data_IF_533459751065
#
_entry.id   IF_533459751065
#
_cell.length_a   1.000
_cell.length_b   1.000
_cell.length_c   1.000
_cell.angle_alpha   90.00
_cell.angle_beta   90.00
_cell.angle_gamma   90.00
#
_symmetry.space_group_name_H-M   'P 1'
#
loop_
_entity.id
_entity.type
_entity.pdbx_description
1 polymer ?
#
# COMPACT_ATOMS: atom_id res chain seq x y z
N UNK A 1 5.53 23.07 14.03
CA UNK A 1 5.49 21.15 14.33
C UNK A 1 5.93 21.14 13.00
N UNK A 2 7.32 20.81 12.53
CA UNK A 2 8.02 20.64 11.62
C UNK A 2 6.77 19.34 10.59
N UNK A 3 6.45 19.86 9.26
CA UNK A 3 6.03 18.78 8.47
C UNK A 3 7.92 18.17 8.40
N UNK A 4 7.38 16.62 8.13
CA UNK A 4 8.66 15.60 7.35
C UNK A 4 9.00 16.24 6.27
N UNK A 5 10.24 16.48 6.68
CA UNK A 5 11.07 16.54 4.96
C UNK A 5 11.01 15.57 4.20
N UNK A 6 9.97 15.47 2.68
CA UNK A 6 9.38 14.61 1.87
C UNK A 6 10.68 14.01 1.50
N UNK A 7 11.54 13.33 2.01
CA UNK A 7 12.02 11.82 2.00
C UNK A 7 11.00 11.12 0.65
N UNK A 8 11.91 11.88 -0.74
CA UNK A 8 11.23 11.40 -1.98
C UNK A 8 9.74 10.78 -2.42
N UNK A 9 8.63 11.26 -3.05
CA UNK A 9 7.83 10.70 -3.23
C UNK A 9 7.85 9.12 -3.56
N UNK A 10 6.91 8.20 -3.07
CA UNK A 10 7.16 6.75 -3.45
C UNK A 10 7.26 6.38 -4.96
N UNK A 11 8.43 5.64 -5.67
CA UNK A 11 8.14 5.72 -6.97
C UNK A 11 6.72 4.59 -7.15
N UNK A 12 6.72 4.58 -8.40
CA UNK A 12 5.38 4.41 -8.90
C UNK A 12 5.03 2.58 -8.80
N UNK A 13 6.16 1.69 -8.88
CA UNK A 13 5.83 0.69 -8.54
C UNK A 13 5.39 0.39 -6.71
N UNK A 14 6.41 1.33 -5.62
CA UNK A 14 5.87 1.02 -4.30
C UNK A 14 4.57 1.46 -4.14
N UNK A 15 4.39 2.31 -5.11
CA UNK A 15 2.52 3.20 -4.92
C UNK A 15 2.03 1.82 -4.54
N UNK A 16 2.55 0.96 -6.27
CA UNK A 16 1.33 -0.09 -6.50
C UNK A 16 1.30 -1.05 -5.38
N UNK A 17 2.30 -1.09 -5.09
CA UNK A 17 2.06 -2.31 -3.63
C UNK A 17 2.08 -2.22 -2.91
N UNK A 18 1.61 -0.51 -2.31
CA UNK A 18 1.23 -0.07 -0.95
C UNK A 18 -0.45 0.12 -1.32
N UNK A 19 -1.06 -0.07 -2.72
CA UNK A 19 -2.35 0.04 -3.36
C UNK A 19 -2.91 -1.41 -2.99
N UNK A 20 -2.28 -2.73 -2.91
CA UNK A 20 -2.04 -3.61 -3.22
C UNK A 20 -2.92 -4.52 -1.21
N UNK A 21 -2.00 -3.43 -0.73
CA UNK A 21 -1.96 -3.79 0.41
C UNK A 21 -2.73 -3.14 1.41
N UNK A 22 -3.34 -1.93 0.86
CA UNK A 22 -4.43 -0.89 1.53
C UNK A 22 -3.98 0.30 2.17
N UNK A 23 -2.52 0.41 1.41
CA UNK A 23 -1.75 1.38 2.07
C UNK A 23 -1.64 2.56 1.40
N UNK A 24 -2.54 3.72 2.02
CA UNK A 24 -2.50 4.81 1.57
C UNK A 24 -1.40 6.13 1.36
N UNK A 25 -0.76 6.09 0.02
CA UNK A 25 0.56 6.71 -0.23
C UNK A 25 0.32 8.64 -0.22
N UNK A 26 -0.74 8.97 0.12
CA UNK A 26 -1.74 10.43 0.89
C UNK A 26 -2.27 10.74 1.26
N UNK A 27 -2.44 11.51 2.40
CA UNK A 27 -3.49 12.03 3.76
C UNK A 27 -3.85 13.12 3.47
N UNK A 28 -5.01 13.35 4.33
CA UNK A 28 -5.50 14.82 4.35
C UNK A 28 -5.82 15.22 5.60
N UNK A 29 -4.91 15.58 6.32
CA UNK A 29 -4.98 16.09 7.54
C UNK A 29 -5.74 17.70 7.93
N UNK A 30 -6.26 18.12 6.90
CA UNK A 30 -7.40 19.08 6.92
C UNK A 30 -8.00 19.38 5.74
N UNK A 31 -9.47 19.45 5.86
CA UNK A 31 -10.51 19.84 4.52
C UNK A 31 -9.94 20.21 3.22
N UNK A 32 -8.53 21.41 3.11
CA UNK A 32 -7.95 21.66 1.93
C UNK A 32 -6.86 21.13 1.78
N UNK A 33 -5.99 20.49 2.56
CA UNK A 33 -4.90 20.15 2.76
C UNK A 33 -4.15 18.47 1.97
N UNK A 34 -4.03 17.93 1.20
CA UNK A 34 -3.43 16.95 0.80
C UNK A 34 -1.98 16.54 0.81
N UNK A 35 -1.42 15.88 1.54
CA UNK A 35 0.06 15.99 1.68
C UNK A 35 0.53 14.54 1.30
N UNK A 36 1.42 14.66 0.19
CA UNK A 36 1.96 12.77 0.09
C UNK A 36 2.81 11.96 1.31
N UNK A 37 2.64 10.97 1.11
CA UNK A 37 3.49 10.40 2.27
C UNK A 37 4.65 10.04 1.74
N UNK A 38 5.71 10.02 2.06
CA UNK A 38 7.50 9.83 2.33
C UNK A 38 7.54 8.43 1.48
N UNK A 39 8.52 8.05 0.96
CA UNK A 39 8.80 6.93 0.40
C UNK A 39 9.24 5.50 2.02
N UNK A 40 9.89 6.36 2.99
CA UNK A 40 9.88 5.65 3.86
C UNK A 40 8.52 5.61 4.55
N UNK A 41 7.94 6.36 4.90
CA UNK A 41 6.87 6.43 5.91
C UNK A 41 6.07 4.93 5.15
N UNK A 42 6.05 5.18 3.44
CA UNK A 42 4.83 4.11 3.10
C UNK A 42 5.74 2.05 3.53
N UNK A 43 7.10 2.34 3.29
CA UNK A 43 8.13 1.16 3.22
C UNK A 43 7.88 0.80 4.88
N UNK A 44 7.91 1.82 5.56
CA UNK A 44 7.58 1.25 6.77
C UNK A 44 6.01 0.55 7.35
N UNK A 45 5.35 1.37 6.57
CA UNK A 45 3.53 1.04 6.73
C UNK A 45 3.80 -0.64 5.81
N UNK A 46 4.32 -0.94 4.81
CA UNK A 46 4.34 -2.00 4.42
C UNK A 46 4.97 -3.55 5.12
N UNK A 47 6.35 -2.96 5.77
CA UNK A 47 6.71 -4.00 6.53
C UNK A 47 6.38 -3.92 7.76
N UNK A 48 5.40 -2.98 8.20
CA UNK A 48 4.38 -3.23 9.62
C UNK A 48 3.41 -4.15 8.98
N UNK A 49 3.15 -4.39 8.19
CA UNK A 49 1.98 -5.76 7.30
C UNK A 49 2.51 -7.16 7.11
N UNK A 50 4.18 -7.18 7.22
CA UNK A 50 4.74 -8.17 6.50
C UNK A 50 5.44 -8.27 5.18
N UNK A 51 5.77 -6.80 4.77
CA UNK A 51 6.17 -7.12 3.02
C UNK A 51 7.01 -6.27 3.28
N UNK A 52 8.22 -7.09 2.53
CA UNK A 52 9.97 -6.41 2.47
C UNK A 52 9.82 -5.13 1.32
N UNK A 53 9.60 -4.44 1.76
CA UNK A 53 10.10 -2.85 0.57
C UNK A 53 11.10 -1.93 0.91
N UNK A 54 12.37 -2.64 1.27
CA UNK A 54 13.27 -1.96 2.07
C UNK A 54 14.27 -1.59 0.24
N UNK A 55 13.90 -2.17 -0.93
CA UNK A 55 14.87 -1.79 -2.07
C UNK A 55 13.51 -2.35 -2.97
N UNK A 56 14.36 -1.65 -3.94
CA UNK A 56 13.35 -1.79 -5.31
C UNK A 56 13.06 -3.24 -6.27
N UNK A 57 14.50 -4.34 -5.78
CA UNK A 57 14.25 -5.60 -5.98
C UNK A 57 13.16 -6.21 -5.10
N UNK A 58 12.97 -5.85 -3.79
CA UNK A 58 12.17 -6.58 -2.57
C UNK A 58 11.08 -6.10 -3.61
N UNK A 59 10.65 -4.63 -3.69
CA UNK A 59 8.95 -4.09 -4.39
C UNK A 59 9.01 -4.61 -5.12
N UNK A 60 9.78 -5.04 -6.49
CA UNK A 60 9.52 -6.22 -7.33
C UNK A 60 8.85 -7.36 -7.33
N UNK A 61 9.95 -8.11 -6.33
CA UNK A 61 9.26 -9.24 -5.80
C UNK A 61 8.33 -9.79 -4.80
N UNK A 62 7.81 -8.98 -4.15
CA UNK A 62 7.10 -8.78 -3.43
C UNK A 62 5.35 -8.21 -4.26
N UNK A 63 5.40 -7.33 -5.18
CA UNK A 63 4.28 -7.58 -6.47
C UNK A 63 3.99 -8.75 -7.13
N UNK A 64 5.00 -9.06 -7.78
CA UNK A 64 5.17 -10.53 -8.36
C UNK A 64 4.53 -11.91 -7.49
N UNK A 65 4.88 -12.01 -6.24
CA UNK A 65 4.13 -12.69 -5.32
C UNK A 65 3.11 -12.62 -4.95
N UNK A 66 2.59 -11.25 -4.79
CA UNK A 66 0.95 -10.74 -4.67
C UNK A 66 0.21 -11.04 -5.52
N UNK A 67 0.84 -10.42 -6.90
CA UNK A 67 0.23 -10.93 -8.37
C UNK A 67 -0.34 -12.47 -8.36
N UNK A 68 0.19 -13.32 -8.38
CA UNK A 68 0.44 -14.42 -8.43
C UNK A 68 -0.88 -15.44 -7.44
N UNK A 69 -0.33 -15.03 -6.10
CA UNK A 69 -1.33 -14.97 -5.26
C UNK A 69 -2.64 -15.20 -5.22
N UNK A 70 -2.78 -13.43 -5.99
CA UNK A 70 -4.27 -12.97 -6.42
C UNK A 70 -4.87 -13.52 -7.65
N UNK A 71 -3.86 -14.00 -8.42
CA UNK A 71 -4.56 -14.72 -9.92
C UNK A 71 -4.89 -16.37 -9.35
N UNK A 72 -4.02 -17.19 -8.80
CA UNK A 72 -4.00 -18.43 -8.34
C UNK A 72 -5.54 -18.89 -7.41
N UNK A 73 -6.05 -17.49 -6.59
CA UNK A 73 -7.21 -17.69 -5.88
C UNK A 73 -8.82 -17.36 -6.64
N UNK A 74 -8.91 -19.09 -6.46
CA UNK A 74 -10.21 -19.19 -6.98
C UNK A 74 -11.61 -18.52 -6.03
N UNK A 75 -11.45 -18.28 -5.03
CA UNK A 75 -11.90 -17.59 -3.88
C UNK A 75 -11.52 -16.49 -3.32
N UNK A 76 -11.94 -15.30 -3.00
CA UNK A 76 -11.63 -14.50 -2.05
C UNK A 76 -11.68 -14.92 -0.69
N UNK A 77 -10.99 -14.37 -0.22
CA UNK A 77 -10.41 -14.73 1.32
C UNK A 77 -11.49 -14.83 2.33
N UNK A 78 -12.29 -13.48 2.41
CA UNK A 78 -13.59 -13.68 2.88
C UNK A 78 -14.80 -12.87 2.21
N UNK A 79 -16.09 -13.52 2.29
CA UNK A 79 -17.26 -12.37 1.26
C UNK A 79 -18.15 -12.14 2.71
N UNK A 80 -18.12 -10.70 2.66
CA UNK A 80 -19.51 -10.21 4.09
C UNK A 80 -20.05 -9.76 3.34
N UNK A 81 -21.46 -10.20 3.48
CA UNK A 81 -22.88 -9.54 3.09
C UNK A 81 -23.52 -8.88 4.22
N UNK A 82 -24.25 -8.14 3.76
CA UNK A 82 -25.59 -7.45 4.57
C UNK A 82 -26.94 -8.41 4.16
N UNK A 83 -27.59 -8.91 5.03
CA UNK A 83 -28.47 -10.07 5.07
C UNK A 83 -29.54 -9.31 3.90
N UNK A 84 -30.24 -9.29 3.36
CA UNK A 84 -30.91 -9.58 2.19
C UNK A 84 -30.49 -8.49 1.09
N UNK A 85 -30.24 -8.85 0.17
CA UNK A 85 -30.88 -8.61 -1.14
C UNK A 85 -29.74 -10.19 -1.91
N UNK A 86 -30.99 -10.90 -2.93
CA UNK A 86 -30.52 -12.09 -3.68
C UNK A 86 -29.64 -11.95 -3.86
#
# INVERSE_FOLDING_TARGET
>A
MTAPRPDGTPSEALSRLAALHGVATSYRPSPDTTVPASAAAVTHALAALGVDASTEEAVRAALAVREQEIAERLLPPTVVGRGARP
#
